data_IF_641081258153
#
_entry.id   IF_641081258153
#
_cell.length_a   1.000
_cell.length_b   1.000
_cell.length_c   1.000
_cell.angle_alpha   90.00
_cell.angle_beta   90.00
_cell.angle_gamma   90.00
#
_symmetry.space_group_name_H-M   'P 1'
#
loop_
_entity.id
_entity.type
_entity.pdbx_description
1 polymer ?
#
# COMPACT_ATOMS: atom_id res chain seq x y z
N UNK A 1 10.16 -6.41 2.18
CA UNK A 1 10.24 -5.49 2.61
C UNK A 1 8.46 -5.10 2.87
N UNK A 2 8.51 -4.38 3.39
CA UNK A 2 6.93 -3.80 3.59
C UNK A 2 7.08 -2.99 2.98
N UNK A 3 6.34 -1.98 1.91
CA UNK A 3 5.91 -0.53 1.32
C UNK A 3 5.73 0.38 2.61
N UNK A 4 5.78 1.39 2.62
CA UNK A 4 5.43 2.56 3.71
C UNK A 4 4.43 3.43 3.04
N UNK A 5 3.70 3.93 3.80
CA UNK A 5 2.99 5.06 3.45
C UNK A 5 4.05 6.23 3.43
N UNK A 6 5.10 6.35 3.80
CA UNK A 6 5.99 7.58 3.32
C UNK A 6 6.67 6.69 2.05
N UNK A 7 6.85 6.10 1.55
CA UNK A 7 7.06 5.70 0.29
C UNK A 7 5.90 6.18 -1.08
N UNK A 8 4.92 5.76 -0.23
CA UNK A 8 3.71 6.16 -1.13
C UNK A 8 4.28 7.53 -1.43
N UNK A 9 3.94 8.55 -0.37
CA UNK A 9 3.40 9.91 -0.90
C UNK A 9 5.17 10.41 -1.51
N UNK A 10 6.14 9.95 -1.56
CA UNK A 10 7.14 10.09 -2.10
C UNK A 10 7.22 9.73 -3.82
N UNK A 11 6.82 8.92 -4.14
CA UNK A 11 6.17 8.40 -5.34
C UNK A 11 5.03 9.69 -5.67
N UNK A 12 4.23 9.77 -4.97
CA UNK A 12 3.24 10.59 -5.46
C UNK A 12 3.73 12.14 -5.88
N UNK A 13 4.23 12.45 -4.81
CA UNK A 13 5.06 14.27 -4.83
C UNK A 13 6.06 13.88 -6.62
N UNK A 14 6.63 12.82 -6.45
CA UNK A 14 7.72 12.34 -8.19
C UNK A 14 6.69 12.97 -9.09
N UNK A 15 5.56 12.09 -9.16
CA UNK A 15 4.61 12.38 -10.18
C UNK A 15 4.12 13.32 -10.61
N UNK A 16 3.60 14.05 -9.67
CA UNK A 16 2.87 15.74 -9.80
C UNK A 16 4.05 16.63 -9.67
N UNK A 17 5.32 16.53 -9.78
CA UNK A 17 6.54 16.99 -10.02
C UNK A 17 7.00 16.83 -11.46
N UNK A 18 6.37 15.55 -12.28
CA UNK A 18 7.20 14.95 -13.41
C UNK A 18 8.06 14.59 -13.42
N UNK A 19 9.42 14.14 -12.08
CA UNK A 19 10.44 13.78 -11.84
C UNK A 19 10.76 12.50 -11.98
N UNK A 20 11.56 11.96 -12.73
CA UNK A 20 11.76 10.47 -12.88
C UNK A 20 12.74 9.68 -11.92
N UNK A 21 13.16 10.33 -10.51
CA UNK A 21 14.03 9.86 -9.87
C UNK A 21 13.27 9.93 -8.38
N UNK A 22 12.70 9.00 -8.02
CA UNK A 22 12.57 8.49 -6.76
C UNK A 22 13.13 8.07 -5.64
N UNK A 23 13.61 8.95 -4.89
CA UNK A 23 14.65 8.49 -3.71
C UNK A 23 13.87 7.94 -2.35
N UNK A 24 14.25 6.44 -2.46
CA UNK A 24 13.85 5.71 -0.68
C UNK A 24 14.58 5.83 -0.13
N UNK A 25 14.01 5.69 1.44
CA UNK A 25 15.27 5.51 2.51
C UNK A 25 16.94 5.04 2.40
N UNK A 26 16.30 3.98 1.78
CA UNK A 26 17.18 2.86 1.31
C UNK A 26 18.52 2.68 0.28
N UNK A 27 17.40 3.16 -1.26
CA UNK A 27 17.82 2.98 -2.21
C UNK A 27 17.09 4.54 -3.45
N UNK A 28 18.05 4.62 -4.62
CA UNK A 28 17.48 5.81 -5.63
C UNK A 28 16.83 4.86 -6.63
N UNK A 29 15.56 4.78 -7.20
CA UNK A 29 15.60 4.08 -8.24
C UNK A 29 14.86 5.31 -9.11
N UNK A 30 15.75 5.23 -10.54
CA UNK A 30 15.19 5.99 -11.65
C UNK A 30 13.85 5.27 -12.70
N UNK A 31 13.13 5.81 -13.00
CA UNK A 31 12.10 5.99 -13.42
C UNK A 31 11.83 6.07 -14.77
N UNK A 32 12.32 5.62 -16.33
CA UNK A 32 12.45 5.83 -17.72
C UNK A 32 11.24 6.45 -18.02
N UNK A 33 10.09 6.32 -17.33
CA UNK A 33 8.44 7.11 -18.10
C UNK A 33 7.84 7.24 -17.03
N UNK A 34 6.64 8.11 -16.86
CA UNK A 34 5.72 8.69 -15.98
C UNK A 34 4.61 7.25 -15.84
N UNK A 35 4.73 6.40 -16.75
CA UNK A 35 3.31 5.03 -16.53
C UNK A 35 4.16 4.31 -15.82
N UNK A 36 5.58 4.07 -16.23
CA UNK A 36 6.25 3.00 -14.80
C UNK A 36 6.22 3.96 -13.45
N UNK A 37 6.56 4.96 -13.30
CA UNK A 37 5.98 5.76 -12.05
C UNK A 37 4.61 5.15 -11.19
N UNK A 38 3.39 5.50 -12.52
CA UNK A 38 2.26 5.31 -11.97
C UNK A 38 1.85 3.79 -11.47
N UNK A 39 2.63 2.74 -12.50
CA UNK A 39 2.94 1.33 -11.87
C UNK A 39 3.15 0.91 -10.20
N UNK A 40 4.33 1.95 -10.70
CA UNK A 40 4.89 2.01 -8.87
C UNK A 40 4.46 1.93 -7.80
N UNK A 41 3.86 3.31 -8.00
CA UNK A 41 2.19 3.51 -7.05
C UNK A 41 1.29 2.23 -6.72
N UNK A 42 0.10 2.34 -8.26
CA UNK A 42 -0.17 0.80 -7.46
C UNK A 42 -0.03 -0.53 -7.12
N UNK A 43 1.35 -0.56 -7.62
CA UNK A 43 2.35 -1.60 -6.64
C UNK A 43 1.94 -1.73 -4.59
N UNK A 44 2.75 -0.25 -4.53
CA UNK A 44 2.64 0.02 -2.94
C UNK A 44 1.70 0.52 -2.74
N UNK A 45 0.68 0.75 -3.25
CA UNK A 45 -0.90 0.49 -2.35
C UNK A 45 -1.58 -0.75 -2.84
N UNK A 46 -1.38 -1.69 -3.54
CA UNK A 46 -1.60 -2.94 -3.21
C UNK A 46 -1.17 -3.77 -2.45
N UNK A 47 0.36 -3.77 -1.90
CA UNK A 47 0.92 -4.37 -1.24
C UNK A 47 0.67 -3.93 0.10
N UNK A 48 0.23 -2.30 0.54
CA UNK A 48 0.15 -1.70 1.55
C UNK A 48 -1.31 -2.54 2.02
N UNK A 49 -2.33 -2.81 1.50
CA UNK A 49 -3.57 -3.00 1.46
C UNK A 49 -3.21 -4.81 1.48
N UNK A 50 -2.78 -5.33 0.91
CA UNK A 50 -2.12 -6.72 1.52
C UNK A 50 -1.54 -7.30 2.90
N UNK A 51 -0.42 -5.82 3.34
CA UNK A 51 0.33 -6.00 4.32
C UNK A 51 -0.60 -5.89 5.60
N UNK A 52 -1.51 -5.55 4.94
CA UNK A 52 -2.93 -4.77 6.58
C UNK A 52 -3.83 -6.15 6.84
N UNK A 53 -3.59 -6.95 6.29
CA UNK A 53 -4.17 -8.32 6.53
C UNK A 53 -5.88 -8.24 6.09
N UNK A 54 -6.36 -9.99 6.05
CA UNK A 54 -7.57 -9.69 6.32
C UNK A 54 -8.26 -9.30 7.73
N UNK A 55 -9.11 -8.65 8.42
CA UNK A 55 -9.42 -7.94 9.31
C UNK A 55 -10.41 -9.32 9.64
N UNK A 56 -9.57 -9.98 10.55
CA UNK A 56 -10.25 -11.19 11.57
C UNK A 56 -12.19 -10.49 12.04
N UNK A 57 -13.26 -11.64 11.11
CA UNK A 57 -13.98 -11.01 11.08
C UNK A 57 -14.39 -12.13 12.20
N UNK A 58 -15.00 -11.53 13.69
CA UNK A 58 -15.50 -11.98 14.79
C UNK A 58 -16.97 -12.29 14.40
N UNK A 59 -17.30 -13.49 14.17
CA UNK A 59 -19.23 -14.00 14.21
C UNK A 59 -18.92 -13.86 15.31
N UNK A 60 -19.67 -13.61 15.98
CA UNK A 60 -20.30 -13.99 17.51
C UNK A 60 -22.00 -14.60 17.48
N UNK A 61 -21.36 -15.94 17.30
CA UNK A 61 -22.72 -17.11 17.48
C UNK A 61 -23.20 -16.90 18.83
N UNK A 62 -24.44 -16.45 18.36
CA UNK A 62 -25.08 -16.23 19.85
C UNK A 62 -25.99 -17.52 19.68
N UNK A 63 -26.15 -18.52 20.57
CA UNK A 63 -26.40 -19.62 21.04
C UNK A 63 -27.61 -18.79 21.64
N UNK A 64 -28.81 -18.65 21.35
CA UNK A 64 -30.46 -18.99 22.35
C UNK A 64 -30.46 -20.01 22.70
N UNK A 65 -29.70 -20.36 24.01
CA UNK A 65 -29.93 -21.46 24.79
C UNK A 65 -31.24 -21.11 25.82
N UNK A 66 -32.49 -21.83 25.09
CA UNK A 66 -33.84 -21.66 25.74
C UNK A 66 -33.94 -22.57 27.25
N UNK A 67 -33.45 -21.92 28.04
CA UNK A 67 -33.62 -22.35 29.59
C UNK A 67 -35.12 -22.64 29.31
N UNK A 68 -35.39 -24.06 29.60
CA UNK A 68 -37.12 -24.29 30.11
C UNK A 68 -36.54 -25.57 31.16
#
# INVERSE_FOLDING_TARGET
MAYTKADLATVERAIARGEKIVRYSDRTVEYRTVDELIKARDLIQSELVKAAGPRSRVTRLYHGGKGL
#
